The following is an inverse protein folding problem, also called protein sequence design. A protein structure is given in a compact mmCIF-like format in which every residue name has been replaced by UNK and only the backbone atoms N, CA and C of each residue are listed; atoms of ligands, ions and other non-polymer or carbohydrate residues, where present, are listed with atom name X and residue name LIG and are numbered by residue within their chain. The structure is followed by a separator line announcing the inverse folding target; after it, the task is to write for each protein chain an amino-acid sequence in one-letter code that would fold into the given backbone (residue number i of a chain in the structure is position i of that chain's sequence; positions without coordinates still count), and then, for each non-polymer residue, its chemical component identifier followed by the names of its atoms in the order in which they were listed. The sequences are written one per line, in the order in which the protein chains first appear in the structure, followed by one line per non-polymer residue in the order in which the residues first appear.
data_IF_952746406577
#
_entry.id   IF_952746406577
#
_cell.length_a   1.000
_cell.length_b   1.000
_cell.length_c   1.000
_cell.angle_alpha   90.00
_cell.angle_beta   90.00
_cell.angle_gamma   90.00
#
_symmetry.space_group_name_H-M   'P 1'
#
loop_
_entity.id
_entity.type
_entity.pdbx_description
1 polymer ?
#
# COMPACT_ATOMS: atom_id res chain seq x y z
N UNK A 1 8.34 4.51 38.33
CA UNK A 1 8.10 3.92 37.39
C UNK A 1 8.87 5.23 36.14
N UNK A 2 9.85 4.28 35.67
CA UNK A 2 10.13 4.74 34.45
C UNK A 2 9.21 5.38 33.83
N UNK A 3 9.17 6.55 32.45
CA UNK A 3 8.50 7.13 31.99
C UNK A 3 8.86 6.12 30.65
N UNK A 4 7.73 5.70 29.49
CA UNK A 4 8.16 5.37 28.34
C UNK A 4 8.64 6.35 27.30
N UNK A 5 9.21 6.41 26.44
CA UNK A 5 9.68 7.08 25.49
C UNK A 5 8.98 7.26 24.57
N UNK A 6 8.43 8.14 24.65
CA UNK A 6 7.61 8.73 22.78
C UNK A 6 8.09 8.04 22.05
N UNK A 7 7.56 7.40 21.09
CA UNK A 7 7.35 6.74 20.05
C UNK A 7 8.19 7.43 18.62
N UNK A 8 8.89 7.24 18.06
CA UNK A 8 9.21 8.14 17.11
C UNK A 8 9.79 6.85 15.81
N UNK A 9 8.60 6.29 15.31
CA UNK A 9 8.95 5.63 13.93
C UNK A 9 9.71 6.48 13.05
N UNK A 10 9.84 7.07 12.77
CA UNK A 10 10.55 7.53 11.56
C UNK A 10 12.14 7.76 11.66
N UNK A 11 12.55 7.32 12.84
CA UNK A 11 13.90 6.98 13.64
C UNK A 11 14.57 5.51 13.11
N UNK A 12 13.50 4.84 12.64
CA UNK A 12 13.73 3.48 12.60
C UNK A 12 13.77 3.01 11.24
N UNK A 13 14.07 3.87 10.01
CA UNK A 13 13.60 3.91 8.46
C UNK A 13 14.78 4.66 7.63
N UNK A 14 15.40 4.52 6.75
CA UNK A 14 16.03 4.65 6.17
C UNK A 14 15.77 5.75 5.09
N UNK A 15 14.44 5.62 4.69
CA UNK A 15 13.44 7.08 4.10
C UNK A 15 12.25 6.46 4.34
N UNK A 16 11.48 7.80 4.17
CA UNK A 16 10.55 8.01 4.46
C UNK A 16 9.26 8.01 3.15
N UNK A 17 8.34 6.96 3.76
CA UNK A 17 7.03 7.30 2.71
C UNK A 17 8.10 6.98 1.45
N UNK A 18 7.31 8.05 0.24
CA UNK A 18 7.47 7.49 -0.96
C UNK A 18 8.71 7.57 -1.23
N UNK A 19 9.16 7.91 -0.84
CA UNK A 19 10.86 8.34 -0.99
C UNK A 19 11.67 7.11 -1.05
N UNK A 20 10.77 5.97 -0.22
CA UNK A 20 11.41 4.50 0.05
C UNK A 20 10.95 3.33 -0.78
N UNK A 21 10.29 4.13 -2.38
CA UNK A 21 10.04 3.41 -3.13
C UNK A 21 10.31 3.01 -4.75
N UNK A 22 10.45 2.27 -5.61
CA UNK A 22 11.15 2.81 -6.73
C UNK A 22 10.58 3.79 -7.32
N UNK A 23 11.73 4.77 -8.15
CA UNK A 23 11.04 5.53 -9.40
C UNK A 23 10.39 4.64 -9.94
N UNK A 24 9.36 5.81 -10.38
CA UNK A 24 8.16 5.03 -12.14
C UNK A 24 8.89 4.63 -13.27
N UNK A 25 10.30 5.46 -13.19
CA UNK A 25 10.98 4.64 -14.22
C UNK A 25 11.82 3.63 -14.09
N UNK A 26 12.47 3.61 -13.20
CA UNK A 26 12.68 2.16 -12.90
C UNK A 26 11.67 0.86 -12.95
N UNK A 27 10.46 1.23 -12.26
CA UNK A 27 9.76 0.23 -11.97
C UNK A 27 8.95 0.08 -13.53
N UNK A 28 8.78 1.06 -14.43
CA UNK A 28 8.33 0.55 -15.57
C UNK A 28 8.90 0.17 -16.10
N UNK A 29 10.77 0.27 -16.81
CA UNK A 29 11.91 -1.00 -16.88
C UNK A 29 11.55 -2.05 -16.97
N UNK A 30 11.20 -2.63 -15.67
CA UNK A 30 11.82 -3.83 -15.21
C UNK A 30 10.28 -4.32 -15.63
N UNK A 31 8.62 -3.31 -15.81
CA UNK A 31 7.59 -4.27 -15.81
C UNK A 31 7.19 -4.42 -17.24
N UNK A 32 8.03 -3.55 -17.95
CA UNK A 32 8.44 -3.84 -19.79
C UNK A 32 9.04 -4.99 -20.05
N UNK A 33 9.58 -5.85 -19.25
CA UNK A 33 10.36 -6.73 -19.56
C UNK A 33 9.49 -8.26 -19.04
N UNK A 34 8.71 -8.10 -18.40
CA UNK A 34 8.21 -8.93 -18.46
C UNK A 34 7.12 -9.36 -19.21
N UNK A 35 6.78 -10.61 -19.78
CA UNK A 35 5.35 -11.40 -20.08
C UNK A 35 4.25 -10.92 -19.93
N UNK A 36 3.51 -10.56 -20.41
CA UNK A 36 2.12 -10.25 -20.85
C UNK A 36 0.99 -11.27 -20.76
N UNK A 37 0.12 -11.28 -19.24
CA UNK A 37 -0.95 -12.58 -19.38
C UNK A 37 -2.03 -11.91 -20.34
N UNK A 38 -2.61 -12.55 -21.09
CA UNK A 38 -3.67 -12.39 -21.73
C UNK A 38 -4.93 -12.45 -20.67
N UNK A 39 -5.52 -11.91 -20.43
CA UNK A 39 -7.29 -12.11 -19.69
C UNK A 39 -8.07 -11.21 -20.24
N UNK A 40 -9.12 -11.42 -20.35
CA UNK A 40 -10.32 -10.43 -21.14
C UNK A 40 -11.04 -9.98 -19.68
N UNK A 41 -11.03 -11.10 -18.34
CA UNK A 41 -11.11 -10.39 -17.44
C UNK A 41 -10.45 -8.94 -16.76
N UNK A 42 -8.97 -8.85 -17.06
CA UNK A 42 -8.27 -8.19 -16.28
C UNK A 42 -8.99 -6.89 -17.17
N UNK A 43 -9.83 -6.16 -16.14
CA UNK A 43 -10.18 -4.43 -17.24
C UNK A 43 -9.01 -3.44 -16.94
N UNK A 44 -8.63 -3.89 -16.06
CA UNK A 44 -7.50 -2.61 -16.03
C UNK A 44 -6.10 -3.38 -15.26
N UNK A 45 -4.93 -3.72 -16.04
CA UNK A 45 -3.51 -4.50 -15.46
C UNK A 45 -2.38 -3.63 -15.07
N UNK A 46 -1.59 -4.04 -15.08
CA UNK A 46 -0.27 -3.42 -14.89
C UNK A 46 -0.24 -2.71 -16.29
N UNK A 47 -0.12 -3.10 -17.32
CA UNK A 47 0.16 -2.33 -18.96
C UNK A 47 -0.28 -0.93 -18.91
N UNK A 48 -1.08 -0.79 -17.96
CA UNK A 48 -2.25 0.77 -17.81
C UNK A 48 -1.05 1.11 -17.21
N UNK A 49 -0.81 1.02 -15.92
CA UNK A 49 -0.52 1.88 -14.97
C UNK A 49 -1.00 2.69 -14.28
N UNK A 50 -2.32 2.24 -13.81
CA UNK A 50 -3.13 2.80 -13.38
C UNK A 50 -3.37 2.66 -11.64
N UNK A 51 -4.24 3.41 -10.98
CA UNK A 51 -4.13 3.37 -9.55
C UNK A 51 -4.98 2.10 -9.03
N UNK A 52 -5.28 1.57 -9.80
CA UNK A 52 -5.43 0.01 -8.82
C UNK A 52 -5.83 -0.82 -10.48
N UNK A 53 -5.80 -2.44 -9.99
CA UNK A 53 -5.99 -3.14 -10.76
C UNK A 53 -7.64 -3.24 -10.67
N UNK A 54 -8.02 -3.81 -11.74
CA UNK A 54 -9.23 -4.31 -11.87
C UNK A 54 -9.59 -5.51 -12.69
N UNK A 55 -10.44 -6.47 -11.93
CA UNK A 55 -10.63 -7.60 -12.41
C UNK A 55 -12.36 -7.99 -12.75
N UNK A 56 -12.97 -7.87 -13.49
CA UNK A 56 -14.47 -8.44 -13.93
C UNK A 56 -15.05 -9.82 -13.73
N UNK A 57 -15.51 -10.11 -12.66
CA UNK A 57 -16.25 -10.99 -12.05
C UNK A 57 -17.39 -11.83 -12.81
N UNK A 58 -18.51 -10.83 -13.34
CA UNK A 58 -19.84 -11.28 -14.22
C UNK A 58 -19.96 -9.79 -14.66
N UNK A 59 -21.19 -10.13 -15.47
CA UNK A 59 -21.21 -8.42 -16.70
C UNK A 59 -21.57 -7.30 -15.56
N UNK A 60 -21.74 -7.43 -14.31
CA UNK A 60 -22.09 -6.32 -13.49
C UNK A 60 -21.27 -6.04 -12.37
N UNK A 61 -20.03 -6.86 -12.16
CA UNK A 61 -19.65 -7.02 -11.18
C UNK A 61 -17.72 -6.59 -11.31
N UNK A 62 -17.44 -6.22 -11.00
CA UNK A 62 -15.92 -6.46 -11.13
C UNK A 62 -15.24 -5.78 -9.90
N UNK A 63 -13.71 -6.26 -9.68
CA UNK A 63 -12.88 -6.42 -8.23
C UNK A 63 -12.13 -5.02 -8.58
N UNK A 64 -12.22 -4.09 -7.61
CA UNK A 64 -10.85 -3.12 -7.41
C UNK A 64 -9.95 -3.53 -6.89
N UNK A 65 -8.66 -3.79 -6.73
CA UNK A 65 -7.71 -4.39 -6.23
C UNK A 65 -6.16 -3.59 -6.17
N UNK A 66 -5.68 -3.14 -4.95
CA UNK A 66 -4.62 -2.45 -4.53
C UNK A 66 -4.06 -2.29 -3.50
N UNK A 67 -2.61 -2.25 -3.64
CA UNK A 67 -1.81 -2.64 -2.15
C UNK A 67 -1.11 -0.90 -2.15
N UNK A 68 -0.70 -0.65 -0.90
CA UNK A 68 -0.04 0.59 -0.73
C UNK A 68 0.33 0.41 0.41
N UNK A 69 2.29 0.26 0.42
CA UNK A 69 2.63 0.73 1.83
C UNK A 69 3.97 1.46 1.84
N UNK A 70 4.43 1.82 2.50
CA UNK A 70 5.26 2.62 2.81
C UNK A 70 5.85 3.00 4.43
N UNK A 71 7.14 2.89 4.37
CA UNK A 71 7.85 3.52 5.66
C UNK A 71 7.20 4.70 6.27
N UNK A 72 7.27 4.58 7.99
CA UNK A 72 6.84 5.67 8.37
C UNK A 72 6.84 7.19 8.00
N UNK A 73 5.97 8.32 8.03
CA UNK A 73 6.53 9.53 6.89
C UNK A 73 5.78 10.58 8.67
N UNK A 74 5.56 9.64 9.55
CA UNK A 74 5.18 10.48 11.25
C UNK A 74 5.35 9.50 12.20
N UNK A 75 5.89 10.06 13.35
CA UNK A 75 6.17 9.10 14.17
C UNK A 75 5.38 8.60 15.24
N UNK A 76 3.87 8.71 15.19
CA UNK A 76 2.81 8.53 16.01
C UNK A 76 2.52 7.17 15.21
N UNK A 77 2.35 5.83 16.13
CA UNK A 77 1.78 4.65 15.35
C UNK A 77 0.26 4.78 14.77
N UNK A 78 -0.58 5.34 15.95
CA UNK A 78 -1.93 5.49 15.32
C UNK A 78 -1.77 6.44 14.27
N UNK A 79 -1.25 7.50 14.11
CA UNK A 79 -1.73 8.85 13.11
C UNK A 79 -0.83 7.77 11.88
N UNK A 80 0.57 6.84 12.02
CA UNK A 80 0.70 6.46 10.99
C UNK A 80 -0.47 5.84 10.10
N UNK A 81 -1.08 4.51 10.91
CA UNK A 81 -1.82 4.04 10.83
C UNK A 81 -3.40 4.42 9.91
N UNK A 82 -3.49 5.68 10.13
CA UNK A 82 -4.82 6.12 9.54
C UNK A 82 -4.29 6.66 8.27
N UNK A 83 -2.69 7.72 8.37
CA UNK A 83 -2.19 7.34 6.98
C UNK A 83 -2.69 6.38 6.18
N UNK A 84 -1.74 5.17 6.32
CA UNK A 84 -1.94 4.13 5.51
C UNK A 84 -3.33 3.27 5.03
N UNK A 85 -3.93 3.34 5.98
CA UNK A 85 -5.28 2.72 5.68
C UNK A 85 -5.55 4.27 4.76
N UNK A 86 -5.99 5.73 4.77
CA UNK A 86 -6.46 6.65 3.71
C UNK A 86 -6.17 6.36 2.97
N UNK A 87 -4.61 6.24 2.87
CA UNK A 87 -3.40 5.91 0.89
C UNK A 87 -4.02 4.96 0.25
N UNK A 88 -4.52 4.21 0.99
CA UNK A 88 -4.82 2.57 0.35
C UNK A 88 -6.04 3.20 -0.10
N UNK A 89 -7.31 3.58 0.70
CA UNK A 89 -8.40 3.56 0.24
C UNK A 89 -8.93 4.41 -0.81
N UNK A 90 -7.68 5.57 -0.93
CA UNK A 90 -7.59 6.70 -2.24
C UNK A 90 -7.98 5.96 -3.21
N UNK A 91 -6.72 4.82 -3.56
CA UNK A 91 -6.84 4.55 -5.01
C UNK A 91 -8.12 3.56 -5.34
N UNK A 92 -8.63 2.74 -4.07
CA UNK A 92 -10.00 2.50 -4.45
C UNK A 92 -11.12 3.69 -4.94
N UNK A 93 -10.94 4.60 -4.08
CA UNK A 93 -11.96 5.75 -4.19
C UNK A 93 -12.07 6.50 -5.97
N UNK A 94 -9.92 6.52 -6.53
CA UNK A 94 -9.86 7.12 -7.55
C UNK A 94 -10.34 5.65 -9.06
N UNK A 95 -10.78 4.91 -8.61
CA UNK A 95 -11.40 3.49 -9.39
C UNK A 95 -12.88 3.75 -10.13
N UNK A 96 -13.43 4.76 -8.62
CA UNK A 96 -14.53 4.68 -8.72
C UNK A 96 -15.25 3.55 -8.29
N UNK A 97 -14.66 2.82 -7.19
CA UNK A 97 -15.03 1.19 -6.28
C UNK A 97 -15.49 2.20 -5.08
N UNK A 98 -16.00 1.20 -4.49
CA UNK A 98 -16.55 1.21 -3.06
C UNK A 98 -15.60 -0.08 -2.04
N UNK A 99 -14.79 0.43 -1.09
CA UNK A 99 -14.00 -0.67 0.18
C UNK A 99 -15.11 -1.36 0.80
N UNK A 100 -14.83 -3.17 -0.05
CA UNK A 100 -15.47 -4.03 1.14
C UNK A 100 -14.58 -4.79 2.11
N UNK A 101 -13.51 -4.66 2.14
CA UNK A 101 -12.32 -5.63 2.82
C UNK A 101 -10.88 -4.71 2.52
N UNK A 102 -10.30 -5.68 3.59
CA UNK A 102 -8.80 -4.60 3.11
C UNK A 102 -7.89 -6.28 3.88
N UNK A 103 -6.64 -6.06 3.18
CA UNK A 103 -5.67 -6.64 3.70
C UNK A 103 -4.53 -6.18 4.76
N UNK A 104 -4.15 -6.45 5.87
CA UNK A 104 -3.31 -5.70 6.45
C UNK A 104 -2.01 -6.02 6.07
N UNK A 105 -1.07 -5.17 5.37
CA UNK A 105 0.48 -5.38 4.95
C UNK A 105 1.07 -5.03 5.83
N UNK A 106 2.06 -5.80 6.70
CA UNK A 106 2.99 -5.72 7.88
C UNK A 106 4.54 -6.14 7.86
N UNK A 107 5.20 -5.11 7.84
CA UNK A 107 6.43 -5.81 7.55
C UNK A 107 7.39 -5.05 8.96
N UNK A 108 6.88 -5.72 9.81
CA UNK A 108 7.49 -4.72 11.60
C UNK A 108 8.76 -5.92 11.69
N UNK A 109 9.71 -5.25 12.50
CA UNK A 109 10.97 -5.55 12.57
C UNK A 109 10.76 -6.68 13.95
N UNK A 110 11.11 -8.06 13.98
CA UNK A 110 11.03 -8.97 14.77
C UNK A 110 11.16 -8.50 16.19
N UNK A 111 12.26 -7.53 16.46
CA UNK A 111 12.42 -7.51 17.76
C UNK A 111 11.99 -5.96 18.25
N UNK A 112 11.13 -5.44 17.11
CA UNK A 112 10.03 -4.61 17.78
C UNK A 112 9.40 -4.21 18.78
N UNK A 113 8.70 -3.27 19.19
CA UNK A 113 7.76 -3.45 20.19
C UNK A 113 6.50 -3.77 19.95
N UNK A 114 5.41 -5.04 20.35
CA UNK A 114 4.40 -5.24 19.44
C UNK A 114 3.33 -4.41 20.18
N UNK A 115 3.44 -3.77 21.33
CA UNK A 115 2.39 -2.51 21.70
C UNK A 115 2.29 -1.28 20.09
N UNK A 116 3.30 -1.07 19.77
CA UNK A 116 3.77 -0.75 18.62
C UNK A 116 2.56 -0.45 17.32
N UNK A 117 2.49 -1.70 17.39
CA UNK A 117 2.63 -2.64 16.33
C UNK A 117 0.71 -2.55 16.11
N UNK A 118 0.34 -2.69 17.43
CA UNK A 118 -1.08 -2.79 18.02
C UNK A 118 -2.34 -1.16 17.81
N UNK A 119 -0.95 -0.17 17.75
CA UNK A 119 -1.99 0.89 17.60
C UNK A 119 -2.06 1.31 16.37
#
# INVERSE_FOLDING_TARGET
MPESKPVRLTEAVKAAGXASKLSPAVLDAVLGKLARQQDANVLVGFDKADDAGVYQIDADTALVQTVDFFTPIVDDPYTFGQIAATNALSDVYAMGGRPISSLAMVCFPDKGEVGILEQ
#
